data_IF_038536949560
#
_entry.id   IF_038536949560
#
_cell.length_a   1.000
_cell.length_b   1.000
_cell.length_c   1.000
_cell.angle_alpha   90.00
_cell.angle_beta   90.00
_cell.angle_gamma   90.00
#
_symmetry.space_group_name_H-M   'P 1'
#
loop_
_entity.id
_entity.type
_entity.pdbx_description
1 polymer ?
#
# COMPACT_ATOMS: atom_id res chain seq x y z
N UNK A 1 13.42 12.28 5.77
CA UNK A 1 12.39 11.86 4.27
C UNK A 1 11.43 11.50 4.44
N UNK A 2 10.35 11.73 4.06
CA UNK A 2 9.01 11.48 4.43
C UNK A 2 8.79 10.73 3.37
N UNK A 3 8.10 9.64 3.42
CA UNK A 3 7.32 8.76 1.97
C UNK A 3 5.66 9.01 2.26
N UNK A 4 5.45 9.41 0.85
CA UNK A 4 4.06 9.79 0.67
C UNK A 4 3.58 8.88 -0.60
N UNK A 5 2.52 7.76 -0.36
CA UNK A 5 1.79 7.33 -0.84
C UNK A 5 0.55 7.42 -1.09
N UNK A 6 -0.03 7.69 -2.44
CA UNK A 6 -1.49 8.36 -2.78
C UNK A 6 -2.15 7.52 -3.72
N UNK A 7 -3.29 6.91 -3.15
CA UNK A 7 -4.44 6.40 -4.47
C UNK A 7 -2.88 5.27 -4.87
N UNK A 8 -2.70 4.47 -4.16
CA UNK A 8 -1.40 3.13 -4.86
C UNK A 8 -3.22 2.16 -5.10
N UNK A 9 -3.00 2.23 -6.40
CA UNK A 9 -3.76 1.18 -6.60
C UNK A 9 -3.05 -0.48 -7.92
N UNK A 10 -3.16 -1.63 -7.32
CA UNK A 10 -2.31 -2.37 -8.45
C UNK A 10 -3.35 -3.53 -8.71
N UNK A 11 -4.14 -4.08 -9.68
CA UNK A 11 -4.50 -4.79 -9.89
C UNK A 11 -3.53 -5.90 -10.86
N UNK A 12 -4.14 -7.14 -11.27
CA UNK A 12 -3.29 -8.21 -11.23
C UNK A 12 -4.14 -8.27 -12.85
N UNK A 13 -3.52 -9.25 -13.85
CA UNK A 13 -3.91 -9.68 -15.43
C UNK A 13 -5.01 -10.38 -15.07
N UNK A 14 -5.30 -11.51 -13.97
CA UNK A 14 -6.75 -11.91 -13.35
C UNK A 14 -7.75 -11.23 -12.96
N UNK A 15 -7.43 -10.09 -13.06
CA UNK A 15 -8.28 -8.69 -12.37
C UNK A 15 -8.72 -9.17 -10.85
N UNK A 16 -7.82 -9.41 -10.36
CA UNK A 16 -7.87 -9.67 -8.79
C UNK A 16 -7.33 -7.88 -8.11
N UNK A 17 -7.73 -7.36 -7.49
CA UNK A 17 -7.26 -5.78 -7.24
C UNK A 17 -6.90 -5.95 -5.80
N UNK A 18 -5.14 -6.46 -5.89
CA UNK A 18 -4.58 -6.24 -4.80
C UNK A 18 -4.40 -5.01 -3.72
N UNK A 19 -4.53 -4.05 -4.36
CA UNK A 19 -4.37 -2.67 -3.51
C UNK A 19 -5.27 -1.94 -3.77
N UNK A 20 -6.04 -1.74 -3.31
CA UNK A 20 -7.03 -0.44 -3.33
C UNK A 20 -7.18 0.63 -2.91
N UNK A 21 -6.92 1.96 -3.95
CA UNK A 21 -7.00 3.21 -3.60
C UNK A 21 -6.46 3.20 -1.98
N UNK A 22 -4.81 3.23 -2.05
CA UNK A 22 -4.32 2.68 -0.53
C UNK A 22 -3.65 4.51 -0.60
N UNK A 23 -3.60 4.85 0.75
CA UNK A 23 -3.38 6.73 0.90
C UNK A 23 -2.16 6.07 2.21
N UNK A 24 -1.28 6.16 2.38
CA UNK A 24 0.08 6.29 3.59
C UNK A 24 0.75 6.98 3.46
N UNK A 25 0.99 8.10 4.36
CA UNK A 25 2.25 8.77 4.93
C UNK A 25 3.08 8.12 5.72
N UNK A 26 4.38 7.87 5.22
CA UNK A 26 5.71 7.47 6.25
C UNK A 26 6.56 8.71 6.62
N UNK A 27 6.81 8.73 7.89
CA UNK A 27 7.36 9.24 8.67
C UNK A 27 9.32 9.07 8.71
N UNK A 28 10.15 9.14 9.50
CA UNK A 28 11.28 9.03 9.69
C UNK A 28 11.05 7.90 10.86
N UNK A 29 11.99 6.69 10.46
CA UNK A 29 11.89 5.75 11.97
C UNK A 29 11.74 4.35 11.08
N UNK A 30 10.57 3.26 11.66
CA UNK A 30 10.38 2.28 11.21
C UNK A 30 8.44 1.84 11.42
N UNK A 31 8.26 1.61 10.44
CA UNK A 31 7.29 0.90 10.19
C UNK A 31 6.50 -0.56 9.95
N UNK A 32 5.49 -1.18 9.96
CA UNK A 32 5.27 -2.32 10.05
C UNK A 32 3.51 -2.64 9.49
N UNK A 33 3.83 -3.41 7.97
CA UNK A 33 2.18 -3.41 7.88
C UNK A 33 1.84 -4.89 7.90
N UNK A 34 0.70 -4.91 8.99
CA UNK A 34 -0.09 -6.55 9.39
C UNK A 34 -1.00 -6.46 8.40
N UNK A 35 -1.71 -7.64 8.09
CA UNK A 35 -2.56 -8.38 7.32
C UNK A 35 -2.76 -9.86 7.72
N UNK A 36 -3.93 -10.60 7.30
CA UNK A 36 -3.52 -11.51 6.77
C UNK A 36 -2.95 -12.25 4.97
N UNK A 37 -3.06 -13.57 4.65
CA UNK A 37 -2.44 -13.40 3.74
C UNK A 37 -3.30 -13.49 2.19
N UNK A 38 -2.87 -12.21 1.14
CA UNK A 38 -3.67 -12.02 0.62
C UNK A 38 -3.91 -11.01 0.36
#
# INVERSE_FOLDING_TARGET
MNISIQELNKVYDNGKHALSNINIEIENGMFGLLGPNG
#
